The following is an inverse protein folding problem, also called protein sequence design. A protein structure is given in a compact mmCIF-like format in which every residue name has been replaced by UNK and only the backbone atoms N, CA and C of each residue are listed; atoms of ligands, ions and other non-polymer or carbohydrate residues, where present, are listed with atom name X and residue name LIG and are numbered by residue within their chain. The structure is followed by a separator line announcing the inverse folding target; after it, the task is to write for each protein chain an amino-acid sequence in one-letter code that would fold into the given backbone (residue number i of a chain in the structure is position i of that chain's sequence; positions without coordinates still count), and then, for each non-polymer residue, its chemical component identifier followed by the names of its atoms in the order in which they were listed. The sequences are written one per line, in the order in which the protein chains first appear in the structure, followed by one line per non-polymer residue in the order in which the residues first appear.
data_IF_784808761963
#
_entry.id   IF_784808761963
#
_cell.length_a   1.000
_cell.length_b   1.000
_cell.length_c   1.000
_cell.angle_alpha   90.00
_cell.angle_beta   90.00
_cell.angle_gamma   90.00
#
_symmetry.space_group_name_H-M   'P 1'
#
loop_
_entity.id
_entity.type
_entity.pdbx_description
1 polymer ?
#
# COMPACT_ATOMS: atom_id res chain seq x y z
N UNK A 1 10.68 -20.36 2.14
CA UNK A 1 11.33 -19.20 1.69
C UNK A 1 10.64 -17.91 2.43
N UNK A 2 11.26 -17.30 3.59
CA UNK A 2 10.68 -15.96 3.82
C UNK A 2 10.84 -14.77 2.69
N UNK A 3 12.10 -15.17 2.31
CA UNK A 3 12.56 -13.85 1.33
C UNK A 3 11.70 -13.82 -0.20
N UNK A 4 11.25 -14.61 -0.40
CA UNK A 4 10.67 -14.52 -1.93
C UNK A 4 9.16 -13.76 -1.85
N UNK A 5 8.34 -13.86 -0.53
CA UNK A 5 7.38 -12.71 0.27
C UNK A 5 7.91 -11.47 0.17
N UNK A 6 8.97 -11.25 0.64
CA UNK A 6 10.01 -9.81 0.96
C UNK A 6 9.96 -9.40 -0.74
N UNK A 7 10.09 -9.60 -1.77
CA UNK A 7 10.19 -9.30 -3.03
C UNK A 7 9.12 -8.37 -3.60
N UNK A 8 7.99 -9.19 -3.97
CA UNK A 8 7.32 -8.02 -4.37
C UNK A 8 6.79 -6.53 -3.26
N UNK A 9 6.95 -6.86 -1.79
CA UNK A 9 6.67 -5.85 -0.90
C UNK A 9 8.08 -4.79 -1.07
N UNK A 10 9.04 -5.06 -1.59
CA UNK A 10 10.25 -4.22 -1.91
C UNK A 10 9.71 -3.99 -3.55
N UNK A 11 9.66 -4.19 -3.98
CA UNK A 11 9.23 -3.79 -5.43
C UNK A 11 7.85 -2.73 -5.63
N UNK A 12 7.16 -3.21 -4.90
CA UNK A 12 5.77 -2.11 -4.75
C UNK A 12 6.25 -0.42 -3.59
N UNK A 13 7.40 -1.09 -2.71
CA UNK A 13 8.36 0.18 -2.19
C UNK A 13 8.47 1.00 -2.62
N UNK A 14 9.84 0.05 -3.69
CA UNK A 14 10.36 0.67 -4.39
C UNK A 14 9.71 2.04 -5.70
N UNK A 15 8.59 1.14 -6.11
CA UNK A 15 7.53 2.02 -7.24
C UNK A 15 6.90 3.41 -6.09
N UNK A 16 6.10 2.77 -5.11
CA UNK A 16 5.57 4.33 -4.66
C UNK A 16 6.57 5.20 -4.37
N UNK A 17 7.65 4.84 -3.48
CA UNK A 17 8.57 6.23 -3.34
C UNK A 17 9.26 7.09 -4.76
N UNK A 18 9.81 5.94 -5.57
CA UNK A 18 9.82 6.75 -7.14
C UNK A 18 8.92 7.57 -7.88
N UNK A 19 7.85 6.94 -7.34
CA UNK A 19 6.29 7.58 -8.11
C UNK A 19 6.24 8.76 -7.32
N UNK A 20 6.13 8.88 -5.91
CA UNK A 20 5.17 9.88 -5.43
C UNK A 20 6.34 10.80 -4.87
N UNK A 21 7.55 11.14 -5.19
CA UNK A 21 8.52 11.59 -4.97
C UNK A 21 9.07 11.85 -6.37
N UNK A 22 8.30 11.88 -7.12
CA UNK A 22 8.50 12.27 -8.14
C UNK A 22 8.14 13.70 -8.65
N UNK A 23 9.70 14.81 -8.70
CA UNK A 23 8.73 16.21 -8.61
C UNK A 23 7.62 16.57 -10.07
N UNK A 24 8.12 16.18 -11.40
CA UNK A 24 6.54 16.13 -12.38
C UNK A 24 5.49 15.15 -12.15
N UNK A 25 4.52 15.49 -11.84
CA UNK A 25 3.23 14.60 -11.70
C UNK A 25 3.06 13.51 -12.98
N UNK A 26 2.81 12.38 -12.39
CA UNK A 26 2.65 11.32 -13.46
C UNK A 26 1.71 11.93 -13.94
N UNK A 27 1.89 11.74 -15.76
CA UNK A 27 0.77 12.39 -16.73
C UNK A 27 -0.46 11.49 -16.23
N UNK A 28 -1.73 12.06 -16.64
CA UNK A 28 -2.93 11.47 -15.87
C UNK A 28 -3.62 11.28 -17.71
N UNK A 29 -4.29 10.63 -17.33
CA UNK A 29 -5.10 10.04 -18.86
C UNK A 29 -6.57 10.34 -18.80
N UNK A 30 -6.77 10.33 -17.62
CA UNK A 30 -8.13 10.58 -17.00
C UNK A 30 -8.35 11.31 -15.85
N UNK A 31 -9.28 11.77 -15.38
CA UNK A 31 -9.85 12.69 -14.32
C UNK A 31 -9.42 11.88 -12.81
N UNK A 32 -8.69 12.37 -11.71
CA UNK A 32 -8.92 11.75 -10.73
C UNK A 32 -7.87 10.38 -10.87
N UNK A 33 -7.05 9.99 -11.84
CA UNK A 33 -6.79 8.73 -11.87
C UNK A 33 -5.59 8.95 -10.93
N UNK A 34 -4.60 9.73 -10.38
CA UNK A 34 -4.08 9.95 -9.26
C UNK A 34 -4.71 9.73 -8.20
N UNK A 35 -5.90 9.65 -7.60
CA UNK A 35 -6.12 8.71 -6.41
C UNK A 35 -6.46 7.69 -6.83
N UNK A 36 -6.92 6.83 -7.67
CA UNK A 36 -5.94 5.32 -7.94
C UNK A 36 -5.32 4.86 -7.65
N UNK A 37 -4.19 5.62 -8.08
CA UNK A 37 -2.67 5.49 -7.89
C UNK A 37 -2.26 5.40 -6.71
N UNK A 38 -2.86 6.32 -5.71
CA UNK A 38 -2.31 6.13 -3.97
C UNK A 38 -3.59 5.05 -3.75
N UNK A 39 -4.64 4.71 -3.43
CA UNK A 39 -5.65 3.93 -3.32
C UNK A 39 -4.99 2.51 -3.86
N UNK A 40 -4.82 2.29 -4.70
CA UNK A 40 -4.14 0.95 -4.94
C UNK A 40 -2.95 1.07 -4.69
N UNK A 41 -2.37 1.89 -4.96
CA UNK A 41 -0.49 1.63 -4.53
C UNK A 41 -0.77 1.48 -3.19
N UNK A 42 -1.18 1.69 -2.20
CA UNK A 42 -1.12 1.76 -0.90
C UNK A 42 -1.86 0.54 0.04
N UNK A 43 -2.89 0.54 -1.34
CA UNK A 43 -3.31 -1.70 -1.32
C UNK A 43 -2.38 -2.05 -1.49
N UNK A 44 -1.55 -2.43 -2.23
CA UNK A 44 -0.72 -3.30 -2.93
C UNK A 44 0.61 -2.92 -1.85
N UNK A 45 0.99 -2.00 -1.21
CA UNK A 45 1.82 -1.83 0.02
C UNK A 45 1.81 -2.57 0.97
N UNK A 46 0.36 -2.41 1.95
CA UNK A 46 0.10 -2.95 2.64
C UNK A 46 -0.22 -4.43 2.75
N UNK A 47 -0.70 -4.69 1.55
CA UNK A 47 -1.55 -6.34 1.33
C UNK A 47 0.02 -6.86 1.14
N UNK A 48 1.08 -6.85 0.60
CA UNK A 48 2.27 -7.14 0.43
C UNK A 48 3.15 -7.30 1.44
N UNK A 49 3.09 -5.99 2.50
CA UNK A 49 3.72 -6.00 3.70
C UNK A 49 3.12 -6.68 4.46
N UNK A 50 1.96 -7.14 4.72
CA UNK A 50 1.39 -7.91 5.82
C UNK A 50 2.16 -9.68 5.21
N UNK A 51 1.89 -10.00 4.09
CA UNK A 51 2.60 -11.31 3.39
C UNK A 51 4.22 -11.16 3.91
N UNK A 52 5.01 -10.16 3.92
CA UNK A 52 6.19 -10.03 4.02
C UNK A 52 6.41 -10.72 5.15
N UNK A 53 5.65 -10.07 6.75
CA UNK A 53 5.49 -9.77 8.00
C UNK A 53 4.42 -10.08 8.32
N UNK A 54 4.07 -11.83 8.33
CA UNK A 54 2.55 -12.34 9.04
C UNK A 54 2.93 -12.25 10.70
N UNK A 55 3.62 -11.87 11.15
CA UNK A 55 4.31 -12.07 12.46
C UNK A 55 3.92 -10.62 13.13
N UNK A 56 4.04 -9.79 13.47
CA UNK A 56 3.69 -8.38 13.70
C UNK A 56 2.08 -8.17 14.00
N UNK A 57 2.02 -7.67 14.77
CA UNK A 57 0.14 -7.22 14.90
C UNK A 57 0.10 -6.45 13.70
N UNK A 58 -1.32 -6.57 13.78
CA UNK A 58 -1.80 -5.89 11.97
C UNK A 58 -1.51 -4.30 12.37
N UNK A 59 -2.20 -3.43 13.46
CA UNK A 59 -2.08 -2.69 13.95
C UNK A 59 -0.46 -1.46 13.60
N UNK A 60 0.55 -1.96 14.19
CA UNK A 60 2.00 -1.85 14.03
C UNK A 60 2.29 -1.50 12.52
N UNK A 61 1.66 -2.42 11.41
CA UNK A 61 1.64 -2.29 9.73
C UNK A 61 0.75 -1.22 9.27
N UNK A 62 -0.16 -0.96 9.68
CA UNK A 62 -1.04 0.03 9.61
C UNK A 62 -0.23 1.28 9.92
N UNK A 63 -0.05 1.67 11.38
CA UNK A 63 0.31 2.75 11.41
C UNK A 63 2.03 3.12 10.52
N UNK A 64 2.85 1.64 10.73
CA UNK A 64 3.72 2.22 9.84
C UNK A 64 3.46 2.74 7.72
N UNK A 65 2.46 1.94 7.34
CA UNK A 65 1.71 2.34 6.05
C UNK A 65 1.41 3.94 6.17
N UNK A 66 0.56 4.22 6.79
CA UNK A 66 0.14 5.24 7.20
C UNK A 66 1.41 6.59 7.54
N UNK A 67 1.97 6.29 8.49
CA UNK A 67 3.31 7.21 8.56
C UNK A 67 4.81 7.37 7.19
N UNK A 68 4.36 6.23 6.56
CA UNK A 68 4.57 6.21 4.99
C UNK A 68 4.01 7.27 4.04
N UNK A 69 2.92 6.87 4.04
CA UNK A 69 1.50 8.01 3.67
C UNK A 69 2.16 9.12 3.69
N UNK A 70 1.82 9.68 4.92
CA UNK A 70 1.97 11.06 5.39
C UNK A 70 3.30 11.32 5.37
N UNK A 71 4.51 10.83 5.18
CA UNK A 71 5.88 11.31 5.23
C UNK A 71 5.84 11.43 3.40
N UNK A 72 5.54 10.74 2.78
CA UNK A 72 5.50 10.78 1.34
C UNK A 72 4.80 11.98 1.09
N UNK A 73 3.78 12.48 1.47
CA UNK A 73 2.65 13.76 1.06
C UNK A 73 3.30 14.76 1.59
N UNK A 74 4.10 14.84 2.88
CA UNK A 74 4.84 15.85 3.65
C UNK A 74 6.22 16.41 2.25
N UNK A 75 6.97 15.16 1.88
CA UNK A 75 7.42 15.40 0.85
C UNK A 75 7.53 15.65 -0.02
N UNK A 76 6.06 15.48 -0.84
CA UNK A 76 5.66 16.16 -2.00
C UNK A 76 5.28 17.64 -1.86
N UNK A 77 5.74 18.46 -0.50
CA UNK A 77 5.37 19.49 -0.30
C UNK A 77 6.65 20.19 -0.57
N UNK A 78 7.90 19.77 -0.58
CA UNK A 78 9.07 20.12 -0.66
C UNK A 78 9.47 19.98 -2.32
N UNK A 79 8.75 19.44 -2.98
CA UNK A 79 8.95 19.56 -4.46
C UNK A 79 9.03 20.44 -4.94
N UNK A 80 9.39 21.14 -6.25
CA UNK A 80 8.82 22.11 -7.04
C UNK A 80 7.66 21.30 -8.35
N UNK A 81 6.11 21.96 -8.19
CA UNK A 81 5.08 21.41 -8.60
C UNK A 81 4.04 20.54 -8.07
N UNK A 82 4.34 20.54 -7.06
CA UNK A 82 3.68 19.24 -5.76
C UNK A 82 3.16 20.11 -4.61
N UNK A 83 2.10 19.91 -4.40
CA UNK A 83 1.03 20.00 -3.62
C UNK A 83 0.39 19.15 -2.51
N UNK A 84 0.87 19.02 -0.93
CA UNK A 84 0.47 18.28 -0.40
C UNK A 84 -1.13 18.26 -0.25
N UNK A 85 -1.56 16.76 -0.16
CA UNK A 85 -3.19 17.41 -0.45
C UNK A 85 -4.12 16.52 0.29
N UNK A 86 -4.93 16.88 1.11
CA UNK A 86 -5.71 15.87 2.20
C UNK A 86 -6.75 14.88 1.28
N UNK A 87 -6.89 14.90 0.45
CA UNK A 87 -7.72 13.86 -0.66
C UNK A 87 -6.42 12.91 -1.14
N UNK A 88 -5.41 13.47 -1.05
CA UNK A 88 -5.25 12.41 -1.58
C UNK A 88 -4.25 11.45 -0.36
N UNK A 89 -3.90 12.06 0.82
CA UNK A 89 -3.91 11.05 2.00
C UNK A 89 -5.45 10.31 2.00
N UNK A 90 -6.11 10.70 1.84
CA UNK A 90 -7.72 10.16 2.41
C UNK A 90 -7.28 9.16 1.11
N UNK A 91 -7.22 9.00 -0.13
CA UNK A 91 -6.97 7.98 -1.40
C UNK A 91 -5.67 6.61 -0.23
N UNK A 92 -5.02 7.32 -0.08
CA UNK A 92 -4.10 6.53 0.91
C UNK A 92 -4.49 5.42 2.15
N UNK A 93 -5.68 6.56 2.78
CA UNK A 93 -5.86 5.36 4.16
C UNK A 93 -6.95 4.33 3.27
N UNK A 94 -7.77 5.03 2.08
CA UNK A 94 -8.64 3.70 1.83
C UNK A 94 -7.91 2.50 1.44
N UNK A 95 -6.62 3.01 0.84
CA UNK A 95 -5.79 2.04 0.29
C UNK A 95 -5.08 1.31 1.16
N UNK A 96 -4.90 1.56 1.85
CA UNK A 96 -4.14 0.71 3.15
C UNK A 96 -5.45 -0.31 3.78
N UNK A 97 -6.88 0.44 3.86
CA UNK A 97 -7.65 -0.34 4.63
C UNK A 97 -8.41 -1.37 3.46
N UNK A 98 -8.49 -1.26 2.03
CA UNK A 98 -8.56 -2.28 1.00
C UNK A 98 -6.95 -3.26 1.05
N UNK A 99 -6.15 -2.67 1.13
CA UNK A 99 -5.34 -3.83 1.43
C UNK A 99 -4.83 -4.80 2.69
N UNK A 100 -5.48 -3.98 3.80
CA UNK A 100 -5.83 -5.17 5.21
C UNK A 100 -6.65 -6.19 4.60
N UNK A 101 -8.12 -5.66 3.79
CA UNK A 101 -9.22 -6.56 3.68
C UNK A 101 -8.74 -7.51 2.63
N UNK A 102 -7.62 -7.22 1.48
CA UNK A 102 -7.41 -8.20 1.00
C UNK A 102 -6.87 -9.73 1.44
N UNK A 103 -5.97 -9.14 2.71
CA UNK A 103 -5.41 -9.75 3.48
C UNK A 103 -5.65 -10.89 4.54
N UNK A 104 -7.15 -10.23 5.04
CA UNK A 104 -8.07 -11.02 5.52
C UNK A 104 -8.77 -11.81 4.44
N UNK A 105 -9.23 -11.88 3.59
CA UNK A 105 -9.59 -12.53 2.89
C UNK A 105 -9.15 -14.25 2.58
N UNK A 106 -7.59 -13.60 1.62
CA UNK A 106 -6.64 -14.56 1.55
C UNK A 106 -6.55 -15.45 2.53
N UNK A 107 -5.98 -15.15 4.17
CA UNK A 107 -5.90 -15.57 5.06
C UNK A 107 -7.59 -16.42 5.27
N UNK A 108 -8.82 -15.95 5.02
CA UNK A 108 -10.00 -16.83 4.83
C UNK A 108 -9.72 -17.94 3.95
N UNK A 109 -9.52 -17.39 3.03
CA UNK A 109 -9.67 -18.62 2.03
C UNK A 109 -8.40 -19.86 2.35
N UNK A 110 -7.61 -19.16 2.36
CA UNK A 110 -6.47 -20.63 3.01
C UNK A 110 -6.97 -21.40 4.36
N UNK A 111 -7.63 -20.48 5.32
CA UNK A 111 -8.24 -21.35 6.24
C UNK A 111 -9.21 -22.67 5.91
N UNK A 112 -9.89 -22.28 4.91
CA UNK A 112 -11.13 -22.81 4.42
C UNK A 112 -10.18 -23.95 3.69
N UNK A 113 -9.55 -24.03 2.46
CA UNK A 113 -8.81 -24.65 1.53
C UNK A 113 -8.53 -26.14 2.99
N UNK A 114 -7.66 -25.59 4.00
CA UNK A 114 -7.46 -26.49 4.77
C UNK A 114 -8.13 -27.52 5.46
N UNK A 115 -9.82 -27.05 5.85
CA UNK A 115 -10.58 -27.58 6.46
C UNK A 115 -11.09 -28.79 5.39
N UNK A 116 -11.01 -28.67 4.59
CA UNK A 116 -11.27 -29.40 3.34
C UNK A 116 -10.43 -30.51 2.97
N UNK A 117 -9.27 -30.27 3.43
CA UNK A 117 -8.14 -31.33 3.16
C UNK A 117 -8.58 -32.67 4.25
N UNK A 118 -8.56 -31.93 5.13
CA UNK A 118 -8.59 -32.61 6.59
C UNK A 118 -9.65 -33.98 6.67
N UNK A 119 -10.25 -34.39 5.67
CA UNK A 119 -11.84 -35.29 5.78
C UNK A 119 -11.87 -36.15 4.74
#
# INVERSE_FOLDING_TARGET
MQYLRVLPFLAVLVVILCTGLKPEPVAQVFDQQDKLHHLLGFAALFFTLRLAFPRPHFIWLMALSLAAALLIELGQGLLPHRTPSAVDMLANMLGVALGWLCSLALGWLHARGACQQGN
#
